data_IF_990167701693
#
_entry.id   IF_990167701693
#
_cell.length_a   1.000
_cell.length_b   1.000
_cell.length_c   1.000
_cell.angle_alpha   90.00
_cell.angle_beta   90.00
_cell.angle_gamma   90.00
#
_symmetry.space_group_name_H-M   'P 1'
#
loop_
_entity.id
_entity.type
_entity.pdbx_description
1 polymer ?
#
# COMPACT_ATOMS: atom_id res chain seq x y z
N UNK A 1 -12.47 21.57 -18.74
CA UNK A 1 -10.95 22.39 -18.59
C UNK A 1 -9.88 22.41 -19.97
N UNK A 2 -10.21 23.78 -20.82
CA UNK A 2 -9.47 23.55 -22.29
C UNK A 2 -8.81 24.83 -21.67
N UNK A 3 -7.44 24.92 -21.84
CA UNK A 3 -6.77 26.29 -22.16
C UNK A 3 -5.85 26.14 -23.68
N UNK A 4 -5.62 27.22 -24.20
CA UNK A 4 -4.96 27.32 -25.45
C UNK A 4 -5.16 25.95 -26.12
N UNK A 5 -6.58 25.41 -26.62
CA UNK A 5 -6.66 24.38 -27.47
C UNK A 5 -5.81 23.20 -27.16
N UNK A 6 -5.63 23.42 -25.77
CA UNK A 6 -5.31 21.62 -24.94
C UNK A 6 -6.63 21.64 -24.13
N UNK A 7 -6.87 20.29 -24.28
CA UNK A 7 -7.69 19.40 -23.14
C UNK A 7 -6.69 19.22 -21.88
N UNK A 8 -7.22 19.94 -20.52
CA UNK A 8 -6.42 20.03 -19.39
C UNK A 8 -7.17 18.77 -18.50
N UNK A 9 -8.35 19.08 -18.54
CA UNK A 9 -9.39 17.78 -17.78
C UNK A 9 -10.58 17.47 -18.57
N UNK A 10 -10.99 16.44 -18.65
CA UNK A 10 -12.20 16.27 -19.47
C UNK A 10 -12.44 14.67 -18.06
N UNK A 11 -13.93 15.31 -17.66
CA UNK A 11 -14.47 13.96 -16.67
C UNK A 11 -15.37 13.26 -18.18
N UNK A 12 -16.46 11.98 -17.56
CA UNK A 12 -16.98 11.55 -18.14
C UNK A 12 -18.18 11.18 -17.63
N UNK A 13 -18.64 12.29 -16.64
CA UNK A 13 -19.56 12.75 -16.18
C UNK A 13 -20.57 11.59 -15.44
N UNK A 14 -19.86 10.32 -15.60
CA UNK A 14 -20.57 9.04 -15.01
C UNK A 14 -21.36 9.48 -13.67
N UNK A 15 -20.78 10.40 -12.51
CA UNK A 15 -21.26 10.94 -11.15
C UNK A 15 -20.80 9.96 -10.27
N UNK A 16 -20.11 8.54 -10.83
CA UNK A 16 -19.13 8.12 -10.31
C UNK A 16 -18.02 8.92 -9.52
N UNK A 17 -18.19 9.25 -7.97
CA UNK A 17 -16.78 9.53 -7.55
C UNK A 17 -15.48 9.10 -7.58
N UNK A 18 -15.01 8.14 -7.41
CA UNK A 18 -14.11 7.01 -8.15
C UNK A 18 -13.13 7.15 -9.59
N UNK A 19 -13.98 7.40 -10.61
CA UNK A 19 -13.63 8.00 -11.74
C UNK A 19 -13.25 9.52 -11.84
N UNK A 20 -13.90 10.11 -11.38
CA UNK A 20 -13.63 11.47 -11.16
C UNK A 20 -12.55 11.42 -10.89
N UNK A 21 -12.08 10.95 -9.84
CA UNK A 21 -10.63 10.94 -8.68
C UNK A 21 -10.00 10.40 -9.83
N UNK A 22 -10.25 9.64 -10.83
CA UNK A 22 -9.33 8.61 -11.82
C UNK A 22 -8.30 9.98 -12.20
N UNK A 23 -9.66 10.76 -13.08
CA UNK A 23 -9.29 11.44 -14.07
C UNK A 23 -8.43 12.70 -13.74
N UNK A 24 -9.00 13.14 -12.42
CA UNK A 24 -8.25 14.23 -11.68
C UNK A 24 -6.80 13.81 -10.89
N UNK A 25 -6.65 13.14 -10.42
CA UNK A 25 -5.56 12.43 -9.71
C UNK A 25 -4.59 11.67 -10.17
N UNK A 26 -4.92 11.03 -11.42
CA UNK A 26 -4.62 9.40 -11.78
C UNK A 26 -5.04 8.22 -11.20
N UNK A 27 -4.69 6.68 -12.28
CA UNK A 27 -5.61 6.02 -11.86
C UNK A 27 -4.88 5.06 -10.98
N UNK A 28 -3.18 5.11 -10.70
CA UNK A 28 -2.53 5.34 -9.28
C UNK A 28 -3.38 5.48 -8.15
N UNK A 29 -3.65 6.85 -7.86
CA UNK A 29 -4.21 7.64 -6.46
C UNK A 29 -5.68 6.63 -6.59
N UNK A 30 -6.68 7.27 -7.49
CA UNK A 30 -7.26 6.44 -7.76
C UNK A 30 -7.96 5.14 -6.88
N UNK A 31 -6.88 3.92 -7.62
CA UNK A 31 -7.30 2.72 -6.94
C UNK A 31 -7.04 2.34 -5.82
N UNK A 32 -6.14 3.39 -5.05
CA UNK A 32 -5.50 3.68 -3.43
C UNK A 32 -6.24 4.55 -2.68
N UNK A 33 -7.55 5.02 -3.41
CA UNK A 33 -8.36 5.28 -2.19
C UNK A 33 -9.25 4.55 -1.66
N UNK A 34 -9.59 4.99 -0.12
CA UNK A 34 -10.23 4.49 0.73
C UNK A 34 -11.40 5.17 0.97
N UNK A 35 -12.55 4.55 0.94
CA UNK A 35 -13.75 4.96 0.82
C UNK A 35 -14.05 4.52 2.00
N UNK A 36 -14.94 5.66 2.59
CA UNK A 36 -15.43 5.82 4.23
C UNK A 36 -16.76 6.56 3.98
N UNK A 37 -17.66 6.08 4.98
CA UNK A 37 -18.63 6.71 5.32
C UNK A 37 -19.01 6.37 7.17
N UNK A 38 -19.83 7.55 7.22
CA UNK A 38 -20.34 7.81 8.37
C UNK A 38 -21.56 8.16 8.63
N UNK A 39 -22.53 7.92 9.26
CA UNK A 39 -24.28 7.92 9.58
C UNK A 39 -23.97 8.44 11.09
N UNK A 40 -25.06 9.86 11.14
CA UNK A 40 -24.99 9.95 12.33
C UNK A 40 -26.58 10.96 12.40
N UNK A 41 -27.58 10.87 13.79
CA UNK A 41 -29.02 11.80 13.53
C UNK A 41 -28.68 12.81 12.55
N UNK A 42 -27.78 13.95 12.45
CA UNK A 42 -27.82 15.30 12.14
C UNK A 42 -26.91 14.86 11.06
N UNK A 43 -26.32 13.79 10.39
CA UNK A 43 -25.05 13.70 9.11
C UNK A 43 -25.20 12.46 8.64
N UNK A 44 -24.86 12.89 7.42
CA UNK A 44 -24.41 11.34 6.23
C UNK A 44 -23.56 12.20 5.54
N UNK A 45 -21.88 11.24 5.90
CA UNK A 45 -20.51 11.78 5.59
C UNK A 45 -20.35 10.42 4.39
N UNK A 46 -20.21 11.14 3.24
CA UNK A 46 -19.03 10.10 2.24
C UNK A 46 -18.22 10.95 2.09
N UNK A 47 -16.85 9.66 2.11
CA UNK A 47 -15.40 10.45 2.10
C UNK A 47 -14.47 9.76 1.00
N UNK A 48 -13.93 10.22 0.86
CA UNK A 48 -12.57 9.25 -0.23
C UNK A 48 -11.31 9.76 0.24
N UNK A 49 -10.53 8.87 0.83
CA UNK A 49 -9.31 9.37 1.70
C UNK A 49 -7.72 8.57 0.50
N UNK A 50 -7.09 9.46 0.35
CA UNK A 50 -6.11 8.80 -0.38
C UNK A 50 -5.15 8.38 0.91
N UNK A 51 -3.67 7.55 0.46
CA UNK A 51 -3.04 6.98 1.15
C UNK A 51 -1.98 7.97 1.88
N UNK A 52 -1.16 8.15 2.87
CA UNK A 52 -0.21 8.79 3.10
C UNK A 52 0.45 9.28 2.66
N UNK A 53 0.69 7.91 1.43
CA UNK A 53 1.97 7.77 0.07
C UNK A 53 2.22 9.07 -0.97
N UNK A 54 0.31 9.07 -1.15
CA UNK A 54 -0.08 10.28 -2.08
C UNK A 54 -0.25 11.62 -1.82
N UNK A 55 0.32 11.94 -0.30
CA UNK A 55 0.54 12.91 0.01
C UNK A 55 1.03 14.16 -0.98
N UNK A 56 0.59 15.64 -0.77
CA UNK A 56 0.79 16.85 -1.51
C UNK A 56 1.75 18.16 -0.42
N UNK A 57 2.13 19.19 -1.19
CA UNK A 57 3.10 20.28 -0.35
C UNK A 57 1.98 21.18 0.08
N UNK A 58 0.67 21.04 -0.30
CA UNK A 58 -0.58 22.04 0.02
C UNK A 58 -1.87 21.35 0.35
N UNK A 59 -2.33 21.91 0.54
CA UNK A 59 -4.48 21.70 0.73
C UNK A 59 -5.40 21.93 0.05
N UNK A 60 -4.36 22.42 -1.04
CA UNK A 60 -5.59 22.32 -2.12
C UNK A 60 -6.40 21.18 -2.82
N UNK A 61 -5.19 20.36 -2.34
CA UNK A 61 -6.05 18.71 -2.63
C UNK A 61 -7.26 17.78 -1.53
N UNK A 62 -7.56 19.09 -0.41
CA UNK A 62 -8.73 18.61 0.19
C UNK A 62 -9.40 19.22 -0.09
N UNK A 63 -10.92 18.41 -0.38
CA UNK A 63 -12.08 18.78 -1.28
C UNK A 63 -13.43 18.68 -0.06
N UNK A 64 -13.80 19.70 0.24
CA UNK A 64 -15.06 19.61 1.23
C UNK A 64 -15.95 19.98 0.71
N UNK A 65 -17.46 18.98 0.94
CA UNK A 65 -18.53 19.85 0.13
C UNK A 65 -19.74 19.48 1.50
N UNK A 66 -20.71 20.56 1.55
CA UNK A 66 -21.66 20.42 2.27
C UNK A 66 -23.29 20.95 1.64
N UNK A 67 -23.94 19.67 1.30
CA UNK A 67 -24.94 19.58 0.76
C UNK A 67 -25.27 20.13 -1.09
N UNK A 68 -23.93 19.71 -1.47
CA UNK A 68 -23.45 20.14 -2.66
C UNK A 68 -22.66 21.50 -2.82
N UNK A 69 -22.29 22.19 -1.99
CA UNK A 69 -21.27 23.60 -2.01
C UNK A 69 -20.78 23.19 -1.31
N UNK A 70 -19.22 23.52 -2.46
CA UNK A 70 -17.69 23.60 -1.83
C UNK A 70 -17.61 24.66 -0.93
N UNK A 71 -17.08 24.45 0.26
CA UNK A 71 -17.03 24.88 1.47
C UNK A 71 -15.34 24.95 1.85
N UNK A 72 -15.05 26.43 2.35
CA UNK A 72 -13.80 26.45 3.07
C UNK A 72 -14.33 26.54 4.48
N UNK A 73 -14.28 25.55 5.17
CA UNK A 73 -13.87 25.49 6.91
C UNK A 73 -12.80 24.83 7.43
N UNK A 74 -11.89 25.90 8.34
CA UNK A 74 -10.44 25.87 8.91
C UNK A 74 -10.73 24.70 9.80
N UNK A 75 -12.04 24.53 10.46
CA UNK A 75 -11.78 23.32 11.57
C UNK A 75 -12.17 22.12 11.04
N UNK A 76 -13.02 21.75 10.07
CA UNK A 76 -12.78 20.70 9.01
C UNK A 76 -11.57 20.17 8.59
N UNK A 77 -10.89 20.95 8.10
CA UNK A 77 -9.57 21.15 6.95
C UNK A 77 -8.66 20.38 8.82
N UNK A 78 -8.68 20.73 9.88
CA UNK A 78 -7.62 20.59 10.85
C UNK A 78 -8.23 18.81 11.08
N UNK A 79 -9.29 18.78 11.07
CA UNK A 79 -10.06 17.20 11.15
C UNK A 79 -9.31 16.26 10.33
N UNK A 80 -9.52 16.69 9.44
CA UNK A 80 -8.62 15.56 8.47
C UNK A 80 -7.54 15.22 9.01
N UNK A 81 -6.56 16.67 8.81
CA UNK A 81 -5.24 16.69 9.65
C UNK A 81 -4.76 15.70 10.48
N UNK A 82 -6.30 16.08 11.71
CA UNK A 82 -5.31 15.25 13.05
C UNK A 82 -6.21 13.99 12.94
N UNK A 83 -7.03 13.40 12.06
CA UNK A 83 -7.20 11.79 11.46
C UNK A 83 -6.24 11.22 11.31
N UNK A 84 -5.41 11.96 9.87
CA UNK A 84 -4.12 11.88 9.24
C UNK A 84 -2.77 11.59 10.78
N UNK A 85 -2.78 12.88 11.87
CA UNK A 85 -2.03 12.53 12.48
C UNK A 85 -1.06 10.96 13.03
N UNK A 86 0.09 11.32 12.82
CA UNK A 86 1.40 9.95 12.83
C UNK A 86 1.52 9.60 11.25
N UNK A 87 0.57 9.74 10.52
CA UNK A 87 0.67 9.21 9.23
C UNK A 87 1.17 9.89 7.87
N UNK A 88 1.38 11.58 8.24
CA UNK A 88 1.51 12.18 7.23
C UNK A 88 2.75 12.70 7.80
N UNK A 89 4.03 13.39 7.07
CA UNK A 89 5.08 13.60 7.32
C UNK A 89 4.76 15.59 7.15
N UNK A 90 5.62 15.90 8.21
CA UNK A 90 5.57 17.28 8.59
C UNK A 90 5.39 18.03 7.19
N UNK A 91 4.39 19.35 7.23
CA UNK A 91 4.32 20.02 6.18
C UNK A 91 3.37 19.47 4.68
N UNK A 92 2.79 18.03 4.82
CA UNK A 92 2.35 17.06 3.62
C UNK A 92 0.89 17.40 4.34
N UNK A 93 0.00 17.12 2.63
CA UNK A 93 -1.46 17.14 2.95
C UNK A 93 -2.00 16.23 1.96
N UNK A 94 -3.11 15.88 3.23
CA UNK A 94 -3.66 14.61 2.15
C UNK A 94 -4.50 14.82 0.84
N UNK A 95 -4.36 13.74 0.17
CA UNK A 95 -5.72 14.07 -1.14
C UNK A 95 -6.61 13.59 -0.24
N UNK A 96 -7.85 14.30 -0.27
CA UNK A 96 -9.54 13.54 -0.01
C UNK A 96 -10.37 14.62 -0.79
N UNK A 97 -11.57 13.79 -0.82
CA UNK A 97 -12.73 14.25 -1.33
C UNK A 97 -14.14 14.32 0.47
N UNK A 98 -14.70 15.19 0.39
CA UNK A 98 -15.61 14.86 1.31
C UNK A 98 -16.69 15.50 1.30
N UNK A 99 -17.66 14.51 1.04
CA UNK A 99 -19.48 14.62 0.93
C UNK A 99 -20.27 14.92 2.34
N UNK A 100 -20.89 16.19 2.98
CA UNK A 100 -21.67 15.98 4.30
C UNK A 100 -23.32 16.41 3.84
N UNK A 101 -23.99 15.30 4.05
CA UNK A 101 -25.47 15.87 3.72
C UNK A 101 -26.05 16.27 5.06
N UNK A 102 -26.45 17.26 5.68
CA UNK A 102 -27.03 17.08 6.39
C UNK A 102 -28.60 18.25 6.73
N UNK A 103 -29.51 18.28 7.16
CA UNK A 103 -30.08 19.75 7.60
C UNK A 103 -30.09 20.88 7.20
N UNK A 104 -30.46 21.58 6.41
CA UNK A 104 -29.70 22.52 5.62
C UNK A 104 -30.50 23.87 6.64
N UNK A 105 -31.00 23.64 8.01
CA UNK A 105 -31.20 24.61 9.05
C UNK A 105 -30.66 24.43 10.34
N UNK A 106 -29.47 23.51 10.44
CA UNK A 106 -28.47 23.22 10.98
C UNK A 106 -27.36 23.51 10.41
N UNK A 107 -27.48 24.07 9.09
CA UNK A 107 -26.10 25.04 8.37
C UNK A 107 -26.95 26.42 8.24
N UNK A 108 -25.86 27.11 8.82
CA UNK A 108 -26.09 28.71 8.75
C UNK A 108 -24.90 29.11 7.24
N UNK A 109 -25.42 28.96 6.09
CA UNK A 109 -25.21 29.52 5.17
C UNK A 109 -24.86 31.17 5.37
N UNK A 110 -25.22 31.79 6.74
CA UNK A 110 -24.96 33.04 6.70
C UNK A 110 -23.67 34.20 6.28
N UNK A 111 -23.17 33.76 4.62
CA UNK A 111 -22.06 34.40 4.27
C UNK A 111 -22.25 34.83 3.32
N UNK A 112 -22.01 35.77 3.05
CA UNK A 112 -22.27 36.78 1.55
C UNK A 112 -22.27 35.97 0.36
N UNK A 113 -22.44 35.80 -1.19
CA UNK A 113 -22.27 35.74 -2.22
C UNK A 113 -20.67 35.00 -2.41
N UNK A 114 -20.06 35.76 -2.26
CA UNK A 114 -18.27 35.61 -2.25
C UNK A 114 -17.75 34.69 -0.77
N UNK A 115 -18.26 34.44 0.24
CA UNK A 115 -17.68 34.12 1.50
C UNK A 115 -18.05 32.76 1.22
N UNK A 116 -16.77 31.84 1.34
CA UNK A 116 -16.96 29.97 1.40
C UNK A 116 -16.86 29.57 2.39
N UNK A 117 -17.56 30.17 4.27
CA UNK A 117 -17.53 30.25 5.21
C UNK A 117 -18.31 30.14 5.65
N UNK A 118 -18.60 28.47 6.32
CA UNK A 118 -19.91 28.20 6.81
C UNK A 118 -19.88 28.08 8.06
N UNK A 119 -20.92 28.55 9.09
CA UNK A 119 -21.13 27.99 10.26
C UNK A 119 -22.09 26.94 10.30
N UNK A 120 -21.84 25.82 11.13
CA UNK A 120 -22.34 24.49 11.53
C UNK A 120 -22.78 24.73 13.22
N UNK A 121 -23.81 24.21 13.57
CA UNK A 121 -24.56 24.09 15.10
C UNK A 121 -23.57 23.27 15.65
N UNK A 122 -22.98 22.09 15.19
CA UNK A 122 -22.63 20.87 15.51
C UNK A 122 -21.32 20.93 15.19
N UNK A 123 -19.94 21.47 15.27
CA UNK A 123 -19.48 21.38 14.33
C UNK A 123 -18.26 20.51 15.06
N UNK A 124 -18.10 20.57 16.30
CA UNK A 124 -17.23 19.84 17.28
C UNK A 124 -17.56 18.19 17.11
N UNK A 125 -18.96 17.80 16.59
CA UNK A 125 -19.55 16.78 16.62
C UNK A 125 -18.88 15.61 15.49
N UNK A 126 -18.94 16.88 14.21
CA UNK A 126 -18.80 16.77 12.80
C UNK A 126 -17.32 16.55 13.00
N UNK A 127 -16.04 17.09 13.62
CA UNK A 127 -14.79 16.99 13.50
C UNK A 127 -14.50 15.70 14.33
N UNK A 128 -15.09 15.39 15.52
CA UNK A 128 -14.86 14.01 16.45
C UNK A 128 -15.30 12.67 15.52
N UNK A 129 -16.16 12.90 14.26
CA UNK A 129 -17.02 11.77 13.54
C UNK A 129 -15.40 11.59 12.50
N UNK A 130 -14.99 12.92 11.69
CA UNK A 130 -14.34 12.63 10.66
C UNK A 130 -12.81 12.42 11.33
N UNK A 131 -12.43 12.79 12.61
CA UNK A 131 -10.98 12.08 12.70
C UNK A 131 -11.11 10.63 13.21
N UNK A 132 -12.27 10.14 13.74
CA UNK A 132 -12.25 8.52 14.27
C UNK A 132 -12.59 8.08 12.86
N UNK A 133 -13.48 8.30 11.84
CA UNK A 133 -13.61 8.00 10.87
C UNK A 133 -12.05 7.44 10.09
N UNK A 134 -11.45 8.37 9.67
CA UNK A 134 -10.17 8.67 9.17
C UNK A 134 -9.41 7.79 9.52
N UNK A 135 -9.64 7.56 11.15
CA UNK A 135 -8.17 6.74 12.03
C UNK A 135 -8.87 5.16 11.85
N UNK A 136 -9.98 4.79 12.21
CA UNK A 136 -10.44 3.51 11.92
C UNK A 136 -10.36 3.09 10.64
N UNK A 137 -9.98 3.69 8.99
CA UNK A 137 -9.57 3.51 8.07
C UNK A 137 -8.83 2.99 7.77
N UNK A 138 -7.22 3.64 8.26
CA UNK A 138 -6.21 3.82 8.49
C UNK A 138 -5.48 2.55 9.16
N UNK A 139 -5.98 2.25 10.69
CA UNK A 139 -5.86 1.47 11.96
C UNK A 139 -5.85 0.28 11.46
N UNK A 140 -6.56 -0.68 10.58
CA UNK A 140 -6.23 -1.86 9.92
C UNK A 140 -5.18 -1.83 8.87
N UNK A 141 -4.43 -0.84 8.08
CA UNK A 141 -3.62 -0.80 7.22
C UNK A 141 -2.14 -0.75 7.62
N UNK A 142 -2.27 -0.24 8.85
CA UNK A 142 -0.44 -0.50 9.56
C UNK A 142 -0.42 -1.73 10.44
N UNK A 143 -1.24 -2.77 10.46
CA UNK A 143 -1.06 -3.93 10.66
C UNK A 143 -0.77 -4.44 10.05
N UNK A 144 0.98 -4.46 9.98
CA UNK A 144 1.57 -5.44 9.22
C UNK A 144 2.06 -5.42 7.80
N UNK A 145 2.24 -5.07 6.87
CA UNK A 145 2.75 -5.93 5.89
C UNK A 145 2.52 -6.94 5.69
N UNK A 146 0.91 -7.73 5.18
CA UNK A 146 1.66 -9.22 4.66
C UNK A 146 2.27 -9.43 3.56
N UNK A 147 3.61 -9.29 3.48
CA UNK A 147 4.41 -9.85 2.69
C UNK A 147 3.44 -10.76 1.95
N UNK A 148 2.98 -10.99 0.50
CA UNK A 148 3.04 -12.47 0.03
C UNK A 148 4.45 -12.58 0.28
N UNK A 149 5.01 -13.22 1.09
CA UNK A 149 5.70 -14.74 0.88
C UNK A 149 5.82 -15.22 -0.13
N UNK A 150 4.54 -15.58 -0.85
CA UNK A 150 4.36 -16.51 -1.79
C UNK A 150 4.74 -16.23 -3.28
N UNK A 151 5.29 -14.69 -3.03
CA UNK A 151 6.06 -14.41 -4.36
C UNK A 151 7.25 -14.43 -4.37
N UNK A 152 8.05 -15.07 -3.40
CA UNK A 152 9.29 -14.82 -2.91
C UNK A 152 10.30 -16.44 -3.79
N UNK A 153 9.07 -17.06 -3.74
CA UNK A 153 9.44 -18.73 -4.69
C UNK A 153 9.88 -18.48 -5.88
N UNK A 154 10.34 -17.59 -5.98
CA UNK A 154 11.45 -17.66 -7.54
C UNK A 154 12.54 -18.48 -6.78
N UNK A 155 12.44 -19.94 -7.30
CA UNK A 155 13.51 -21.05 -7.18
C UNK A 155 14.95 -20.10 -7.55
N UNK A 156 15.95 -19.76 -6.49
CA UNK A 156 17.28 -19.24 -6.48
C UNK A 156 17.74 -20.10 -7.32
N UNK A 157 18.21 -20.09 -8.51
CA UNK A 157 18.69 -20.91 -9.42
C UNK A 157 20.68 -21.24 -8.53
N UNK A 158 20.33 -20.33 -8.11
CA UNK A 158 22.14 -19.79 -7.56
C UNK A 158 21.69 -21.02 -6.53
N UNK A 159 21.30 -21.41 -5.81
CA UNK A 159 21.33 -22.33 -4.45
C UNK A 159 21.08 -23.43 -4.92
N UNK A 160 20.53 -23.99 -6.07
CA UNK A 160 20.29 -25.32 -7.00
C UNK A 160 21.63 -25.35 -7.54
N UNK A 161 22.26 -24.63 -8.35
CA UNK A 161 23.36 -24.58 -8.91
C UNK A 161 24.66 -24.87 -7.91
N UNK A 162 24.94 -24.16 -6.73
CA UNK A 162 25.66 -24.48 -5.57
C UNK A 162 25.64 -26.38 -4.88
N UNK A 163 24.23 -26.27 -4.70
CA UNK A 163 23.81 -27.76 -4.36
C UNK A 163 24.59 -28.47 -5.27
N UNK A 164 24.40 -28.32 -6.67
CA UNK A 164 24.72 -29.66 -7.66
C UNK A 164 26.30 -29.73 -7.64
N UNK A 165 27.01 -28.36 -7.65
CA UNK A 165 28.31 -28.48 -7.74
C UNK A 165 28.68 -29.02 -6.50
N UNK A 166 28.60 -29.16 -4.97
CA UNK A 166 28.73 -30.28 -3.98
C UNK A 166 28.64 -31.06 -3.91
N UNK A 167 27.32 -31.56 -5.04
CA UNK A 167 27.47 -32.53 -4.65
C UNK A 167 28.38 -33.55 -6.02
N UNK A 168 28.61 -32.58 -6.98
CA UNK A 168 29.60 -33.37 -7.90
C UNK A 168 31.28 -33.39 -7.39
N UNK A 169 31.36 -32.55 -6.55
CA UNK A 169 32.23 -32.43 -5.86
C UNK A 169 32.58 -33.42 -4.79
N UNK A 170 31.37 -33.80 -4.15
CA UNK A 170 31.63 -35.03 -3.46
C UNK A 170 31.84 -36.45 -3.95
N UNK A 171 30.80 -36.29 -4.78
CA UNK A 171 31.30 -38.06 -5.73
C UNK A 171 32.57 -37.93 -6.53
N UNK A 172 33.14 -37.00 -6.88
CA UNK A 172 34.38 -37.29 -7.23
C UNK A 172 35.70 -36.96 -6.60
N UNK A 173 35.33 -37.03 -5.08
CA UNK A 173 36.02 -37.66 -4.47
C UNK A 173 35.44 -39.22 -3.68
N UNK A 174 34.71 -39.57 -3.64
CA UNK A 174 34.43 -41.03 -3.59
C UNK A 174 34.61 -41.35 -4.85
N UNK A 175 35.08 -41.29 -5.89
CA UNK A 175 35.19 -41.76 -6.79
C UNK A 175 36.75 -41.97 -7.26
N UNK A 176 37.69 -40.81 -6.57
CA UNK A 176 39.19 -41.22 -6.75
C UNK A 176 39.70 -41.91 -5.27
N UNK A 177 39.22 -42.03 -4.60
CA UNK A 177 39.34 -43.14 -3.35
C UNK A 177 38.93 -44.27 -3.79
N UNK A 178 38.02 -44.43 -4.52
CA UNK A 178 37.42 -46.09 -4.42
C UNK A 178 38.91 -46.60 -5.40
N UNK A 179 38.87 -45.22 -6.78
CA UNK A 179 40.16 -45.79 -7.58
C UNK A 179 41.60 -46.01 -7.38
N UNK A 180 42.08 -45.35 -6.14
CA UNK A 180 42.88 -45.88 -5.78
C UNK A 180 42.80 -46.86 -4.53
N UNK A 181 41.83 -47.18 -3.88
CA UNK A 181 41.90 -48.38 -3.19
C UNK A 181 41.82 -49.67 -4.33
N UNK A 182 41.08 -49.48 -5.66
CA UNK A 182 41.42 -50.52 -6.26
C UNK A 182 42.85 -51.05 -7.34
N UNK A 183 43.13 -50.05 -7.28
CA UNK A 183 44.80 -50.21 -7.92
C UNK A 183 45.61 -50.62 -6.92
N UNK A 184 45.35 -50.42 -5.38
CA UNK A 184 46.40 -51.17 -4.46
C UNK A 184 46.27 -52.61 -4.14
N UNK A 185 44.75 -52.89 -4.54
CA UNK A 185 44.36 -54.16 -4.56
C UNK A 185 43.80 -55.56 -5.89
N UNK A 186 45.41 -54.73 -6.83
CA UNK A 186 45.23 -55.58 -8.14
C UNK A 186 46.63 -55.91 -8.70
N UNK A 187 47.90 -56.14 -7.65
CA UNK A 187 49.13 -56.39 -7.53
C UNK A 187 48.77 -58.15 -8.02
N UNK A 188 48.98 -58.50 -8.48
CA UNK A 188 49.44 -59.92 -8.47
C UNK A 188 49.62 -60.68 -7.79
N UNK A 189 49.76 -61.40 -6.99
CA UNK A 189 50.38 -62.24 -5.93
C UNK A 189 51.24 -63.67 -6.53
N UNK A 190 51.83 -63.21 -6.86
CA UNK A 190 52.96 -64.93 -7.38
C UNK A 190 53.62 -64.46 -6.22
N UNK A 191 53.71 -65.82 -5.70
CA UNK A 191 54.62 -67.05 -5.03
C UNK A 191 53.81 -67.79 -4.27
N UNK A 192 53.47 -68.66 -4.81
CA UNK A 192 52.89 -70.06 -4.15
C UNK A 192 53.63 -71.05 -5.12
N UNK A 193 54.97 -71.87 -4.20
CA UNK A 193 55.53 -73.43 -4.34
C UNK A 193 56.93 -72.90 -4.06
N UNK A 194 56.94 -73.47 -2.51
CA UNK A 194 58.21 -74.59 -1.96
C UNK A 194 57.87 -74.38 -0.95
N UNK A 195 57.20 -75.54 -0.17
CA UNK A 195 58.07 -76.62 1.35
C UNK A 195 56.83 -77.10 1.77
N UNK A 196 57.25 -78.47 0.95
CA UNK A 196 56.35 -79.77 2.39
C UNK A 196 56.70 -80.69 1.42
N UNK A 197 57.82 -81.96 1.83
CA UNK A 197 58.40 -83.10 2.04
C UNK A 197 59.48 -83.18 1.95
N UNK A 198 59.47 -83.28 3.84
CA UNK A 198 59.84 -84.83 4.42
C UNK A 198 61.59 -85.27 4.42
N UNK A 199 62.04 -84.73 5.04
CA UNK A 199 62.31 -85.53 6.11
C UNK A 199 63.10 -84.85 7.92
#
# INVERSE_FOLDING_TARGET
>A
LVSDGKTILKTNGSGRTNEVMAEIYGMKIAKDLVHVTGDTSDYHLEAYFAKPEHSRSNKHYISIFINGRYIKNFLLNKAILEGYHTLLMVGRYPICYINIEMDPILVDVNVHPTKLEVRLSKEDQLFELIVTKIREAFKDRILIPQNDMDKMTKKNKVLDQFEQQKMDFEKRQQQNNLEQNVEQSSEPNVNNANNASVD
#
